data_IF_604462672494
#
_entry.id   IF_604462672494
#
_cell.length_a   1.000
_cell.length_b   1.000
_cell.length_c   1.000
_cell.angle_alpha   90.00
_cell.angle_beta   90.00
_cell.angle_gamma   90.00
#
_symmetry.space_group_name_H-M   'P 1'
#
loop_
_entity.id
_entity.type
_entity.pdbx_description
1 polymer ?
#
# COMPACT_ATOMS: atom_id res chain seq x y z
N UNK A 1 17.43 4.62 -14.10
CA UNK A 1 16.58 4.07 -12.88
C UNK A 1 15.34 4.22 -13.34
N UNK A 2 14.56 5.72 -13.69
CA UNK A 2 13.72 6.05 -13.51
C UNK A 2 12.95 5.33 -14.79
N UNK A 3 13.22 5.66 -15.78
CA UNK A 3 12.88 5.14 -17.40
C UNK A 3 12.59 3.76 -17.10
N UNK A 4 13.22 3.11 -16.15
CA UNK A 4 13.60 1.48 -16.18
C UNK A 4 12.11 0.73 -15.27
N UNK A 5 11.66 1.94 -14.09
CA UNK A 5 11.02 1.97 -13.38
C UNK A 5 9.34 1.96 -13.64
N UNK A 6 9.36 2.60 -14.89
CA UNK A 6 8.12 3.55 -15.37
C UNK A 6 7.78 1.82 -16.37
N UNK A 7 9.11 1.77 -17.07
CA UNK A 7 8.64 0.45 -17.99
C UNK A 7 8.44 -0.82 -17.00
N UNK A 8 8.51 -1.00 -15.84
CA UNK A 8 8.32 -2.41 -14.93
C UNK A 8 6.75 -2.00 -14.30
N UNK A 9 6.41 -0.70 -13.87
CA UNK A 9 5.13 -0.48 -13.82
C UNK A 9 4.50 -0.87 -14.80
N UNK A 10 4.36 -0.37 -15.86
CA UNK A 10 4.08 -0.47 -17.19
C UNK A 10 3.28 -1.98 -17.50
N UNK A 11 4.43 -2.50 -17.43
CA UNK A 11 3.78 -4.08 -17.74
C UNK A 11 3.66 -4.77 -16.64
N UNK A 12 3.50 -4.13 -15.07
CA UNK A 12 2.97 -4.99 -13.82
C UNK A 12 1.02 -4.55 -14.11
N UNK A 13 1.32 -2.79 -14.61
CA UNK A 13 -0.18 -2.96 -14.52
C UNK A 13 -1.04 -3.89 -15.70
N UNK A 14 -0.36 -3.74 -16.85
CA UNK A 14 -0.91 -4.47 -17.52
C UNK A 14 -0.93 -5.79 -17.36
N UNK A 15 -0.10 -6.87 -16.81
CA UNK A 15 -0.38 -8.11 -15.93
C UNK A 15 -1.54 -8.14 -14.41
N UNK A 16 -1.53 -7.15 -14.35
CA UNK A 16 -2.84 -6.62 -13.44
C UNK A 16 -4.54 -6.20 -14.03
N UNK A 17 -4.48 -5.93 -15.10
CA UNK A 17 -5.52 -5.77 -15.93
C UNK A 17 -5.65 -7.16 -16.38
N UNK A 18 -4.54 -8.01 -17.39
CA UNK A 18 -4.55 -9.18 -17.59
C UNK A 18 -5.50 -10.13 -16.40
N UNK A 19 -5.01 -10.08 -15.42
CA UNK A 19 -5.66 -10.75 -14.47
C UNK A 19 -6.74 -10.91 -13.90
N UNK A 20 -6.96 -9.32 -13.82
CA UNK A 20 -8.46 -9.25 -13.40
C UNK A 20 -9.68 -9.52 -14.76
N UNK A 21 -9.12 -9.54 -15.34
CA UNK A 21 -9.99 -9.80 -16.72
C UNK A 21 -10.21 -11.22 -16.49
N UNK A 22 -8.83 -11.70 -16.16
CA UNK A 22 -9.66 -13.41 -16.63
C UNK A 22 -10.29 -14.05 -15.03
N UNK A 23 -10.40 -13.12 -13.87
CA UNK A 23 -10.62 -13.80 -13.17
C UNK A 23 -12.47 -12.79 -12.93
N UNK A 24 -12.73 -12.06 -13.53
CA UNK A 24 -14.42 -11.69 -13.60
C UNK A 24 -15.12 -12.59 -13.42
N UNK A 25 -15.54 -12.61 -11.80
CA UNK A 25 -17.01 -13.42 -12.55
C UNK A 25 -18.23 -12.98 -11.68
N UNK A 26 -19.74 -12.90 -12.21
CA UNK A 26 -20.98 -12.50 -12.25
C UNK A 26 -20.92 -12.30 -10.69
N UNK A 27 -21.88 -11.77 -10.16
CA UNK A 27 -22.07 -11.79 -8.78
C UNK A 27 -23.67 -11.48 -8.61
N UNK A 28 -24.25 -12.45 -8.43
CA UNK A 28 -26.60 -12.76 -9.00
C UNK A 28 -26.67 -12.72 -7.26
N UNK A 29 -27.71 -11.90 -7.67
CA UNK A 29 -29.12 -11.98 -6.31
C UNK A 29 -29.78 -13.30 -5.43
N UNK A 30 -30.33 -13.33 -4.76
CA UNK A 30 -30.82 -14.20 -4.22
C UNK A 30 -31.96 -14.97 -5.27
N UNK A 31 -32.73 -14.33 -6.41
CA UNK A 31 -33.10 -14.94 -7.38
C UNK A 31 -32.95 -15.53 -8.54
N UNK A 32 -31.17 -15.83 -8.49
CA UNK A 32 -29.93 -15.94 -9.26
C UNK A 32 -30.04 -14.87 -10.78
N UNK A 33 -30.24 -13.55 -10.09
CA UNK A 33 -29.98 -12.58 -11.90
C UNK A 33 -28.90 -11.87 -11.71
N UNK A 34 -28.00 -11.75 -12.63
CA UNK A 34 -27.13 -11.12 -12.04
C UNK A 34 -26.98 -9.37 -12.03
N UNK A 35 -26.37 -9.08 -10.24
CA UNK A 35 -26.20 -7.63 -10.21
C UNK A 35 -25.23 -7.02 -10.29
N UNK A 36 -23.74 -7.70 -10.33
CA UNK A 36 -22.59 -6.81 -10.64
C UNK A 36 -22.27 -8.16 -11.07
N UNK A 37 -20.52 -7.36 -11.19
CA UNK A 37 -19.27 -8.47 -12.00
C UNK A 37 -18.07 -8.42 -10.47
N UNK A 38 -17.25 -9.33 -10.06
CA UNK A 38 -16.08 -8.54 -8.84
C UNK A 38 -15.32 -9.54 -9.80
N UNK A 39 -13.80 -9.35 -9.00
CA UNK A 39 -12.90 -10.22 -9.76
C UNK A 39 -12.21 -11.24 -8.25
N UNK A 40 -12.36 -12.39 -8.82
CA UNK A 40 -11.85 -13.27 -7.90
C UNK A 40 -10.57 -13.30 -7.37
N UNK A 41 -10.14 -12.38 -6.57
CA UNK A 41 -8.53 -12.45 -6.42
C UNK A 41 -8.16 -12.80 -5.27
N UNK A 42 -7.30 -13.17 -4.79
CA UNK A 42 -6.45 -13.75 -3.61
C UNK A 42 -5.27 -13.04 -3.76
N UNK A 43 -5.31 -12.23 -2.37
CA UNK A 43 -4.23 -11.21 -1.90
C UNK A 43 -3.11 -12.05 -1.99
N UNK A 44 -2.44 -13.18 -1.84
CA UNK A 44 -1.41 -13.83 -2.03
C UNK A 44 -1.16 -13.97 -3.45
N UNK A 45 -2.01 -14.38 -4.00
CA UNK A 45 -1.62 -14.25 -5.63
C UNK A 45 -1.23 -13.05 -5.98
N UNK A 46 -1.55 -12.07 -5.73
CA UNK A 46 -1.85 -10.42 -5.84
C UNK A 46 -0.31 -10.36 -5.34
N UNK A 47 0.12 -10.87 -4.09
CA UNK A 47 1.30 -10.02 -3.32
C UNK A 47 2.27 -10.55 -4.19
N UNK A 48 2.65 -12.31 -4.26
CA UNK A 48 3.40 -13.00 -5.32
C UNK A 48 3.33 -12.68 -6.56
N UNK A 49 2.57 -12.28 -7.63
CA UNK A 49 2.65 -12.09 -8.81
C UNK A 49 2.80 -10.73 -9.12
N UNK A 50 2.39 -9.43 -8.38
CA UNK A 50 2.88 -7.84 -8.80
C UNK A 50 3.56 -7.43 -8.02
N UNK A 51 3.24 -8.13 -6.69
CA UNK A 51 4.94 -7.10 -5.78
C UNK A 51 5.82 -7.61 -5.79
N UNK A 52 6.46 -8.64 -6.46
CA UNK A 52 7.93 -9.33 -6.74
C UNK A 52 8.86 -8.02 -6.91
N UNK A 53 10.23 -8.80 -6.32
CA UNK A 53 11.03 -7.49 -6.42
C UNK A 53 11.44 -7.43 -7.77
N UNK A 54 11.91 -5.69 -7.82
CA UNK A 54 12.16 -4.84 -8.89
C UNK A 54 13.82 -4.84 -9.17
N UNK A 55 14.32 -5.43 -8.42
CA UNK A 55 15.57 -5.38 -9.15
C UNK A 55 16.07 -6.53 -9.23
N UNK A 56 16.99 -7.27 -10.22
CA UNK A 56 17.12 -8.92 -10.83
C UNK A 56 18.31 -9.58 -9.88
N UNK A 57 18.05 -9.00 -8.56
CA UNK A 57 18.70 -9.64 -7.49
C UNK A 57 20.50 -9.34 -7.33
N UNK A 58 21.05 -8.54 -7.04
CA UNK A 58 22.40 -8.60 -6.24
C UNK A 58 21.75 -8.95 -4.33
N UNK A 59 22.07 -10.99 -4.01
CA UNK A 59 22.34 -10.64 -2.89
C UNK A 59 23.31 -10.25 -2.03
N UNK A 60 22.72 -9.46 -1.50
CA UNK A 60 22.91 -8.45 -0.33
C UNK A 60 22.44 -7.53 0.38
N UNK A 61 22.46 -6.84 1.40
CA UNK A 61 21.96 -5.87 2.04
C UNK A 61 22.01 -4.88 0.44
N UNK A 62 20.97 -4.50 0.04
CA UNK A 62 20.76 -3.07 -0.82
C UNK A 62 20.93 -1.61 0.08
N UNK A 63 21.83 -1.02 -0.43
CA UNK A 63 21.87 0.19 0.35
C UNK A 63 21.17 0.76 -0.59
N UNK A 64 19.66 1.62 -0.47
CA UNK A 64 19.21 2.13 -1.18
C UNK A 64 19.67 3.73 -1.16
N UNK A 65 19.56 4.92 -1.77
CA UNK A 65 19.80 6.18 -1.70
C UNK A 65 18.16 7.15 -1.53
N UNK A 66 18.14 8.00 -0.73
CA UNK A 66 16.68 8.35 -0.62
C UNK A 66 16.13 8.44 -1.75
N UNK A 67 16.85 8.94 -2.98
CA UNK A 67 16.04 9.09 -3.84
C UNK A 67 15.34 7.94 -4.62
N UNK A 68 15.68 6.78 -4.69
CA UNK A 68 15.80 5.20 -5.08
C UNK A 68 15.04 4.87 -4.05
N UNK A 69 14.83 4.90 -2.68
CA UNK A 69 13.68 4.84 -1.86
C UNK A 69 12.19 5.54 -2.14
N UNK A 70 12.35 6.80 -2.38
CA UNK A 70 11.31 7.43 -2.86
C UNK A 70 10.61 7.18 -4.34
N UNK A 71 11.53 6.82 -5.24
CA UNK A 71 11.26 6.27 -6.40
C UNK A 71 10.71 4.86 -6.30
N UNK A 72 10.89 3.77 -5.72
CA UNK A 72 10.31 2.60 -5.51
C UNK A 72 9.32 2.33 -4.42
N UNK A 73 8.70 3.63 -3.74
CA UNK A 73 7.89 3.88 -2.79
C UNK A 73 6.62 4.28 -3.55
N UNK A 74 6.87 5.57 -4.58
CA UNK A 74 6.34 5.63 -5.91
C UNK A 74 5.51 4.42 -6.66
N UNK A 75 6.19 3.70 -7.05
CA UNK A 75 6.43 3.09 -8.12
C UNK A 75 4.76 1.88 -7.24
N UNK A 76 5.33 1.00 -5.72
CA UNK A 76 4.18 0.67 -5.24
C UNK A 76 2.98 1.25 -4.77
N UNK A 77 2.99 2.81 -4.46
CA UNK A 77 1.62 3.19 -4.45
C UNK A 77 1.11 3.31 -6.08
N UNK A 78 1.72 3.26 -7.18
CA UNK A 78 1.17 3.16 -8.69
C UNK A 78 0.47 1.55 -8.43
N UNK A 79 1.19 1.02 -8.39
CA UNK A 79 0.66 -0.74 -8.44
C UNK A 79 -0.63 -1.25 -7.02
N UNK A 80 -0.28 -0.16 -6.11
CA UNK A 80 -1.74 -0.31 -5.12
C UNK A 80 -2.57 0.12 -6.24
N UNK A 81 -2.83 1.21 -6.61
CA UNK A 81 -3.71 2.02 -7.12
C UNK A 81 -4.44 1.03 -8.33
N UNK A 82 -3.81 0.11 -8.84
CA UNK A 82 -4.13 -0.23 -10.15
C UNK A 82 -4.94 -1.76 -9.68
N UNK A 83 -3.92 -2.37 -8.44
CA UNK A 83 -4.71 -3.28 -7.95
C UNK A 83 -6.18 -2.84 -7.25
N UNK A 84 -6.58 -2.09 -6.91
CA UNK A 84 -7.23 -1.41 -6.36
C UNK A 84 -8.55 -0.78 -7.50
N UNK A 85 -7.93 -0.27 -8.34
CA UNK A 85 -8.54 -0.31 -9.72
C UNK A 85 -9.40 -1.31 -10.60
N UNK A 86 -8.80 -2.56 -10.58
CA UNK A 86 -8.94 -3.06 -11.46
C UNK A 86 -9.20 -4.44 -11.30
N UNK A 87 -8.67 -4.91 -9.34
CA UNK A 87 -8.54 -6.23 -9.47
C UNK A 87 -9.50 -6.36 -7.91
N UNK A 88 -9.12 -6.11 -6.74
CA UNK A 88 -9.47 -6.07 -5.88
C UNK A 88 -8.88 -4.81 -4.79
N UNK A 89 -10.15 -4.19 -3.50
CA UNK A 89 -9.41 -3.79 -2.33
C UNK A 89 -7.92 -4.00 -1.74
N UNK A 90 -6.78 -3.92 -2.33
CA UNK A 90 -5.86 -3.76 -1.23
C UNK A 90 -5.16 -3.54 -0.69
N UNK A 91 -4.98 -3.38 0.78
CA UNK A 91 -4.85 -2.54 1.84
C UNK A 91 -2.71 -2.34 1.42
N UNK A 92 -2.71 -1.15 1.91
CA UNK A 92 -1.13 -0.91 1.96
C UNK A 92 -0.76 -1.42 2.70
N UNK A 93 0.62 -2.09 2.38
CA UNK A 93 1.57 -2.86 3.80
C UNK A 93 3.11 -2.48 3.92
N UNK A 94 3.82 -2.33 4.88
CA UNK A 94 5.22 -2.51 4.81
C UNK A 94 5.43 -3.90 4.51
N UNK A 95 5.29 -5.04 4.77
CA UNK A 95 5.27 -6.10 4.33
C UNK A 95 5.20 -6.39 2.99
N UNK A 96 4.69 -6.25 2.20
CA UNK A 96 4.73 -5.77 -0.05
C UNK A 96 5.34 -4.97 -0.31
N UNK A 97 5.42 -3.47 0.18
CA UNK A 97 6.69 -2.54 0.21
C UNK A 97 7.96 -3.84 0.58
N UNK A 98 8.22 -4.08 1.51
CA UNK A 98 9.55 -4.42 1.95
C UNK A 98 9.53 -5.31 0.78
N UNK A 99 8.80 -6.40 -0.02
CA UNK A 99 8.94 -7.49 -0.60
C UNK A 99 9.59 -6.88 -2.03
N UNK A 100 8.90 -5.75 -2.62
CA UNK A 100 9.18 -5.02 -3.32
C UNK A 100 10.29 -4.26 -3.70
N UNK A 101 10.84 -4.16 -2.86
CA UNK A 101 12.50 -3.78 -2.70
C UNK A 101 13.33 -4.81 -1.96
N UNK A 102 13.22 -5.74 -1.82
CA UNK A 102 13.61 -7.18 -1.65
C UNK A 102 14.42 -7.24 -0.52
N UNK A 103 14.23 -6.41 0.85
CA UNK A 103 14.89 -6.29 1.74
C UNK A 103 13.24 -7.13 2.61
N UNK A 104 13.71 -7.25 4.25
CA UNK A 104 12.27 -7.54 5.46
C UNK A 104 12.43 -6.25 6.13
N UNK A 105 11.35 -6.68 6.69
CA UNK A 105 11.23 -5.47 7.58
C UNK A 105 12.13 -4.81 8.31
N UNK A 106 12.68 -5.80 9.17
CA UNK A 106 13.86 -5.77 10.46
C UNK A 106 14.68 -5.24 9.41
N UNK A 107 15.13 -5.72 8.17
CA UNK A 107 16.32 -4.98 7.44
C UNK A 107 16.34 -3.05 7.51
N UNK A 108 14.88 -3.07 7.24
CA UNK A 108 14.08 -2.00 6.62
C UNK A 108 14.34 -0.78 8.15
N UNK A 109 14.31 -1.25 9.45
CA UNK A 109 14.07 -0.94 10.60
C UNK A 109 15.86 -0.37 11.37
N UNK A 110 16.50 -1.77 10.92
CA UNK A 110 18.40 -1.00 11.25
C UNK A 110 18.53 -0.15 10.47
N UNK A 111 18.15 -0.68 8.92
CA UNK A 111 18.86 1.19 8.15
C UNK A 111 18.21 1.99 8.70
N UNK A 112 16.75 1.93 8.78
CA UNK A 112 16.39 3.17 9.49
C UNK A 112 16.78 4.16 11.16
N UNK A 113 17.55 3.37 11.99
CA UNK A 113 17.91 3.54 13.36
C UNK A 113 19.38 3.83 12.58
N UNK A 114 20.62 3.44 11.58
CA UNK A 114 21.66 3.77 11.32
C UNK A 114 21.83 4.58 10.10
N UNK A 115 20.68 4.65 10.03
CA UNK A 115 20.43 6.12 8.29
C UNK A 115 21.24 7.77 8.79
N UNK A 116 20.89 8.38 7.99
CA UNK A 116 20.80 10.06 8.45
C UNK A 116 19.82 10.43 8.44
N UNK A 117 19.88 12.04 8.60
CA UNK A 117 18.27 11.98 9.07
C UNK A 117 17.46 12.60 7.86
N UNK A 118 17.89 12.87 6.57
CA UNK A 118 17.51 12.59 5.47
C UNK A 118 16.66 11.23 5.00
N UNK A 119 17.41 10.02 5.50
CA UNK A 119 16.99 9.10 4.95
C UNK A 119 16.00 8.08 6.15
N UNK A 120 16.37 8.80 7.29
CA UNK A 120 15.56 8.51 8.53
C UNK A 120 14.03 9.11 8.34
N UNK A 121 13.46 10.21 7.46
CA UNK A 121 12.48 11.11 7.77
C UNK A 121 11.87 10.22 6.26
N UNK A 122 12.27 9.94 5.20
CA UNK A 122 12.08 9.41 3.93
C UNK A 122 11.27 8.22 4.45
N UNK A 123 11.95 7.40 5.22
CA UNK A 123 11.85 5.58 6.01
C UNK A 123 10.35 6.00 6.71
N UNK A 124 10.45 7.40 7.82
CA UNK A 124 9.65 7.22 8.22
C UNK A 124 7.84 7.72 8.24
N UNK A 125 8.16 8.96 6.67
CA UNK A 125 7.43 9.04 5.56
C UNK A 125 6.35 8.11 5.06
N UNK A 126 7.26 7.07 5.04
CA UNK A 126 6.91 5.76 4.11
C UNK A 126 5.76 5.14 5.05
N UNK A 127 6.21 5.04 6.51
CA UNK A 127 5.44 4.50 7.64
C UNK A 127 4.36 4.87 7.60
N UNK A 128 4.59 6.13 7.99
CA UNK A 128 3.41 7.34 8.52
C UNK A 128 2.04 7.04 7.31
N UNK A 129 2.65 7.06 6.02
CA UNK A 129 1.37 7.27 4.61
C UNK A 129 0.81 5.92 4.41
N UNK A 130 1.81 4.39 4.74
CA UNK A 130 1.30 3.08 4.96
C UNK A 130 0.49 2.93 5.83
N UNK A 131 0.43 3.81 7.00
CA UNK A 131 -0.61 3.43 8.40
C UNK A 131 -1.69 4.38 7.90
N UNK A 132 -1.46 5.30 7.30
CA UNK A 132 -2.94 6.68 7.26
C UNK A 132 -3.84 5.98 6.09
N UNK A 133 -3.26 4.85 5.25
CA UNK A 133 -3.97 4.48 3.90
C UNK A 133 -4.93 3.30 4.35
N UNK A 134 -4.29 2.83 5.88
CA UNK A 134 -4.89 1.68 6.73
C UNK A 134 -5.99 2.16 6.79
N UNK A 135 -5.71 3.31 8.08
CA UNK A 135 -6.35 3.86 8.84
C UNK A 135 -7.86 4.61 7.93
N UNK A 136 -7.53 4.36 6.63
CA UNK A 136 -8.90 5.46 5.96
C UNK A 136 -9.69 4.39 4.96
N UNK A 137 -8.95 2.94 4.63
CA UNK A 137 -9.95 1.95 4.30
C UNK A 137 -10.88 1.24 5.12
N UNK A 138 -10.01 1.19 6.80
CA UNK A 138 -10.93 0.79 8.22
C UNK A 138 -11.75 1.44 8.04
N UNK A 139 -11.82 3.67 8.06
CA UNK A 139 -12.74 4.19 8.32
C UNK A 139 -13.95 3.74 6.97
N UNK A 140 -13.85 3.90 5.60
CA UNK A 140 -14.76 3.77 4.90
C UNK A 140 -15.25 2.05 4.70
N UNK A 141 -14.81 0.99 6.02
CA UNK A 141 -15.37 -0.03 6.46
C UNK A 141 -15.15 -1.18 5.82
N UNK A 142 -14.29 -0.97 4.59
CA UNK A 142 -13.57 -1.74 3.88
C UNK A 142 -12.58 -2.76 4.08
N UNK A 143 -11.99 -2.31 5.47
CA UNK A 143 -11.47 -3.54 6.06
C UNK A 143 -11.79 -3.52 7.62
N UNK A 144 -11.41 -4.79 8.14
CA UNK A 144 -11.64 -5.04 9.43
C UNK A 144 -11.08 -3.86 10.52
N UNK A 145 -11.94 -3.36 11.06
CA UNK A 145 -11.46 -1.69 12.10
C UNK A 145 -10.40 -2.68 12.90
N UNK A 146 -10.85 -3.27 13.78
CA UNK A 146 -10.59 -4.13 14.66
C UNK A 146 -8.79 -4.70 14.58
N UNK A 147 -8.99 -5.44 13.66
CA UNK A 147 -7.61 -5.99 12.73
C UNK A 147 -6.70 -5.27 12.40
N UNK A 148 -7.35 -3.84 11.93
CA UNK A 148 -6.82 -2.67 11.63
C UNK A 148 -6.12 -1.73 13.20
N UNK A 149 -6.84 -1.39 13.33
CA UNK A 149 -6.35 -1.08 14.81
C UNK A 149 -5.56 -1.46 15.92
N UNK A 150 -5.52 -3.21 16.07
CA UNK A 150 -4.64 -4.02 16.40
C UNK A 150 -3.25 -3.93 15.88
N UNK A 151 -3.40 -3.91 14.38
CA UNK A 151 -1.92 -4.02 13.74
C UNK A 151 -1.40 -2.40 14.08
N UNK A 152 -1.95 -1.50 13.97
CA UNK A 152 -1.54 0.01 14.39
C UNK A 152 -0.93 0.20 15.63
N UNK A 153 -1.87 -0.28 16.43
CA UNK A 153 -1.20 -0.91 17.84
C UNK A 153 0.22 -1.57 17.99
N UNK A 154 -0.10 -2.39 17.89
CA UNK A 154 1.01 -3.25 17.83
C UNK A 154 2.50 -2.61 17.18
N UNK A 155 2.12 -2.22 16.01
CA UNK A 155 3.21 -1.06 15.39
C UNK A 155 4.06 -0.36 16.23
N UNK A 156 3.01 0.69 16.92
CA UNK A 156 3.20 1.81 17.90
C UNK A 156 3.87 1.17 18.88
N UNK A 157 3.48 0.04 19.65
CA UNK A 157 4.08 -0.47 20.83
C UNK A 157 5.61 -0.78 21.05
N UNK A 158 5.53 -1.12 19.45
CA UNK A 158 7.56 -1.20 19.46
C UNK A 158 7.86 -0.09 19.91
N UNK A 159 7.29 1.00 19.43
CA UNK A 159 8.04 2.81 19.19
C UNK A 159 7.48 3.37 20.77
N UNK A 160 6.54 3.02 21.42
CA UNK A 160 6.18 3.93 22.42
C UNK A 160 6.66 2.75 23.85
N UNK A 161 7.41 1.86 23.95
CA UNK A 161 8.27 1.36 24.53
C UNK A 161 9.87 2.11 24.59
N UNK A 162 9.95 3.31 23.95
CA UNK A 162 10.80 4.42 23.64
C UNK A 162 10.74 5.35 24.22
N UNK A 163 9.37 6.29 24.41
CA UNK A 163 9.12 7.21 24.54
C UNK A 163 7.91 7.60 26.14
N UNK A 164 8.35 7.80 26.80
CA UNK A 164 7.26 7.60 28.46
C UNK A 164 6.30 9.11 27.95
N UNK A 165 5.34 8.64 27.93
CA UNK A 165 4.07 9.45 28.11
C UNK A 165 3.45 10.67 26.74
N UNK A 166 3.34 10.52 25.67
CA UNK A 166 2.41 10.87 25.08
C UNK A 166 1.08 10.70 25.19
N UNK A 167 0.07 11.13 26.12
CA UNK A 167 -1.19 10.99 25.42
C UNK A 167 -2.02 11.80 24.30
N UNK A 168 -2.28 10.59 23.46
CA UNK A 168 -2.67 10.74 22.00
C UNK A 168 -4.20 11.06 22.17
N UNK A 169 -4.18 12.46 22.42
CA UNK A 169 -5.52 12.70 21.95
C UNK A 169 -5.91 12.32 20.52
N UNK A 170 -7.19 11.80 20.50
CA UNK A 170 -7.79 11.55 18.10
C UNK A 170 -8.02 12.67 18.02
N UNK A 171 -7.76 13.40 18.77
CA UNK A 171 -8.49 14.97 18.29
C UNK A 171 -6.80 15.81 17.39
N UNK A 172 -5.91 15.02 17.16
CA UNK A 172 -4.61 15.83 16.53
C UNK A 172 -4.52 14.93 14.92
N UNK A 173 -5.02 15.56 14.08
CA UNK A 173 -4.64 15.91 12.30
C UNK A 173 -4.33 15.24 11.26
N UNK A 174 -5.44 15.04 11.32
CA UNK A 174 -5.44 14.83 9.48
C UNK A 174 -5.72 16.75 9.05
N UNK A 175 -4.30 17.00 8.49
CA UNK A 175 -4.88 18.21 7.86
C UNK A 175 -5.21 18.11 6.71
N UNK A 176 -6.57 19.06 7.15
CA UNK A 176 -8.34 18.98 6.18
C UNK A 176 -8.04 18.66 4.83
N UNK A 177 -7.17 19.60 4.54
CA UNK A 177 -6.56 20.07 2.95
C UNK A 177 -5.78 18.64 2.52
N UNK A 178 -5.27 17.84 3.54
CA UNK A 178 -5.04 17.06 2.97
C UNK A 178 -6.13 15.35 2.66
N UNK A 179 -7.17 15.38 3.89
CA UNK A 179 -8.48 14.84 4.01
C UNK A 179 -9.27 15.08 2.62
N UNK A 180 -9.57 16.35 2.32
CA UNK A 180 -9.67 16.47 0.93
C UNK A 180 -9.62 16.20 -0.11
N UNK A 181 -8.03 16.62 -0.70
CA UNK A 181 -7.69 15.60 -1.92
C UNK A 181 -7.61 14.72 -1.61
N UNK A 182 -7.39 13.52 -0.48
CA UNK A 182 -7.37 12.26 -1.00
C UNK A 182 -9.05 11.82 -0.99
N UNK A 183 -10.30 13.01 -0.52
CA UNK A 183 -11.37 12.35 -0.24
C UNK A 183 -11.65 12.76 -1.70
N UNK A 184 -11.17 13.65 -2.82
CA UNK A 184 -11.29 14.23 -4.09
C UNK A 184 -10.89 12.79 -4.95
N UNK A 185 -9.51 12.80 -4.96
CA UNK A 185 -9.13 11.54 -5.55
C UNK A 185 -9.79 10.64 -5.24
N UNK A 186 -10.50 9.74 -4.80
CA UNK A 186 -11.00 8.57 -4.43
C UNK A 186 -12.67 8.38 -4.58
N UNK A 187 -13.36 9.96 -4.55
CA UNK A 187 -14.24 10.07 -4.91
C UNK A 187 -15.01 10.64 -6.01
N UNK A 188 -13.61 10.65 -7.43
CA UNK A 188 -13.21 10.72 -8.94
C UNK A 188 -13.19 9.65 -8.76
N UNK A 189 -12.65 8.06 -8.48
CA UNK A 189 -12.50 6.48 -8.81
C UNK A 189 -13.97 6.32 -8.80
N UNK A 190 -14.70 6.60 -7.98
CA UNK A 190 -16.62 5.76 -7.36
C UNK A 190 -16.91 6.61 -8.74
N UNK A 191 -16.99 7.41 -9.23
CA UNK A 191 -18.00 8.27 -10.15
C UNK A 191 -17.80 8.31 -11.15
N UNK A 192 -16.36 7.75 -11.25
CA UNK A 192 -15.98 7.07 -13.07
C UNK A 192 -16.53 5.34 -13.62
N UNK A 193 -16.92 4.92 -12.50
CA UNK A 193 -17.57 2.95 -12.75
C UNK A 193 -18.91 3.17 -13.09
N UNK A 194 -19.61 4.38 -13.24
CA UNK A 194 -21.25 4.33 -13.75
C UNK A 194 -21.06 4.79 -15.41
N UNK A 195 -20.43 4.57 -16.30
CA UNK A 195 -20.72 4.55 -17.93
C UNK A 195 -20.27 3.23 -18.23
#
# INVERSE_FOLDING_TARGET
>A
MRKELEKIRDERIEEIIKYAEAHKKPKFDKNGNPIDVFVDSNPIVITEKFFKRVDNGTKGIILYTKEQLEEYYELYRELILAVNEYAAIFPTSLTTFCKLIGVTIDVLKQYRETADIEMKKTIDTIYDEINDDNLFLSQLGQTNEKSTIFKLKSQNELTEKRQPNVNISLKGVMNQAKYDKTLEKYSNLLLKGDK
#
